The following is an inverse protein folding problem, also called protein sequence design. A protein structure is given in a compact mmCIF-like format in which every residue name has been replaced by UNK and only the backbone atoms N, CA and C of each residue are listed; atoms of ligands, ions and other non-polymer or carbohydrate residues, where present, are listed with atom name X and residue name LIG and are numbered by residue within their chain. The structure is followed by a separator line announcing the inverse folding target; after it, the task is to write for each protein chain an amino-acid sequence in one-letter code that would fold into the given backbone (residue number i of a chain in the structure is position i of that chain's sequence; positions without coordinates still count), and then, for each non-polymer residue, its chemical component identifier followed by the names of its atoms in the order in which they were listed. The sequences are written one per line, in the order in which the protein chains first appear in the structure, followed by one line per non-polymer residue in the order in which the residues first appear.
data_IF_388199904191
#
_entry.id   IF_388199904191
#
_cell.length_a   1.000
_cell.length_b   1.000
_cell.length_c   1.000
_cell.angle_alpha   90.00
_cell.angle_beta   90.00
_cell.angle_gamma   90.00
#
_symmetry.space_group_name_H-M   'P 1'
#
loop_
_entity.id
_entity.type
_entity.pdbx_description
1 polymer ?
#
# COMPACT_ATOMS: atom_id res chain seq x y z
N UNK A 1 -0.52 -1.99 0.41
CA UNK A 1 -0.13 -0.78 -0.24
C UNK A 1 -0.13 -1.37 -1.58
N UNK A 2 -0.45 -0.70 -2.41
CA UNK A 2 -0.89 -1.05 -4.36
C UNK A 2 -0.45 -0.02 -5.26
N UNK A 3 0.58 -0.24 -5.81
CA UNK A 3 0.69 0.82 -6.78
C UNK A 3 -0.30 0.90 -7.75
N UNK A 4 -0.60 1.94 -8.52
CA UNK A 4 -1.46 1.99 -10.00
C UNK A 4 -0.68 1.12 -10.63
N UNK A 5 -1.89 0.48 -11.36
CA UNK A 5 -1.67 -0.25 -12.89
C UNK A 5 -0.74 -1.46 -11.79
N UNK A 6 -0.12 -2.05 -11.18
CA UNK A 6 0.00 -2.98 -10.16
C UNK A 6 -1.64 -4.35 -10.41
N UNK A 7 -0.96 -5.41 -10.18
CA UNK A 7 -2.31 -6.25 -9.69
C UNK A 7 -1.50 -6.93 -8.18
N UNK A 8 -0.37 -6.75 -8.00
CA UNK A 8 0.52 -7.09 -6.64
C UNK A 8 0.71 -5.65 -5.98
N UNK A 9 0.42 -5.84 -4.19
CA UNK A 9 0.51 -5.22 -3.15
C UNK A 9 1.96 -5.05 -3.28
N UNK A 10 2.76 -3.84 -3.04
CA UNK A 10 3.45 -3.69 -3.05
C UNK A 10 4.31 -3.92 -1.33
N UNK A 11 3.44 -3.98 -0.75
CA UNK A 11 3.94 -3.90 1.10
C UNK A 11 2.21 -4.12 1.37
N UNK A 12 2.03 -6.12 1.93
CA UNK A 12 1.21 -5.82 2.70
C UNK A 12 1.71 -6.43 4.46
N UNK A 13 0.96 -5.78 5.72
CA UNK A 13 1.67 -6.02 6.76
C UNK A 13 0.03 -6.96 7.45
N UNK A 14 -0.01 -7.40 8.65
CA UNK A 14 -1.05 -8.21 9.32
C UNK A 14 -0.50 -7.42 10.61
N UNK A 15 -2.14 -6.84 11.08
CA UNK A 15 -1.90 -6.65 12.55
C UNK A 15 -3.23 -7.09 13.13
N UNK A 16 -3.20 -6.87 14.50
CA UNK A 16 -4.34 -6.61 15.11
C UNK A 16 -5.07 -5.99 15.11
N UNK A 17 -4.57 -4.53 15.14
CA UNK A 17 -4.96 -3.29 15.39
C UNK A 17 -5.74 -2.54 13.66
N UNK A 18 -6.26 -1.41 13.90
CA UNK A 18 -7.18 -0.70 12.81
C UNK A 18 -5.98 0.16 11.93
N UNK A 19 -4.67 0.17 12.19
CA UNK A 19 -3.65 0.66 11.71
C UNK A 19 -2.95 0.14 11.69
N UNK A 20 -2.06 0.43 10.32
CA UNK A 20 -0.50 -0.11 10.26
C UNK A 20 0.41 0.28 9.06
N UNK A 21 1.75 0.40 9.68
CA UNK A 21 3.06 1.40 9.24
C UNK A 21 3.27 0.45 7.34
N UNK A 22 3.50 0.97 6.49
CA UNK A 22 3.63 0.43 5.11
C UNK A 22 4.76 0.84 5.00
N UNK A 23 6.21 0.49 5.47
CA UNK A 23 7.55 0.90 4.91
C UNK A 23 7.71 0.50 3.57
N UNK A 24 8.82 1.89 3.04
CA UNK A 24 9.24 1.29 1.91
C UNK A 24 11.30 1.01 2.44
N UNK A 25 11.75 -0.11 2.21
CA UNK A 25 12.97 0.42 2.93
C UNK A 25 13.69 1.07 1.52
N UNK A 26 14.13 0.95 0.74
CA UNK A 26 14.75 1.59 -0.42
C UNK A 26 13.59 1.80 -1.77
N UNK A 27 14.03 3.07 -2.15
CA UNK A 27 12.77 4.28 -2.84
C UNK A 27 14.42 4.63 -3.75
N UNK A 28 13.66 5.11 -4.94
CA UNK A 28 14.32 4.86 -6.14
C UNK A 28 13.62 5.75 -7.02
N UNK A 29 13.57 5.87 -8.07
CA UNK A 29 13.30 6.28 -9.37
C UNK A 29 11.81 5.43 -9.97
N UNK A 30 12.19 4.43 -10.27
CA UNK A 30 11.56 3.02 -10.51
C UNK A 30 10.17 2.87 -9.58
N UNK A 31 10.33 3.34 -8.72
CA UNK A 31 9.39 3.10 -7.01
C UNK A 31 8.00 4.96 -7.40
N UNK A 32 8.77 5.65 -8.19
CA UNK A 32 7.16 6.59 -8.33
C UNK A 32 6.32 6.38 -8.25
N UNK A 33 4.91 6.85 -8.56
CA UNK A 33 3.56 6.98 -8.67
C UNK A 33 2.69 6.68 -8.05
N UNK A 34 1.33 6.41 -7.95
CA UNK A 34 0.70 6.53 -7.11
C UNK A 34 -0.29 5.78 -6.30
N UNK A 35 0.12 6.09 -5.17
CA UNK A 35 -0.25 4.50 -4.24
C UNK A 35 -1.55 4.54 -3.33
N UNK A 36 -1.97 3.64 -3.73
CA UNK A 36 -3.27 3.62 -2.23
C UNK A 36 -3.46 2.04 -1.33
N UNK A 37 -3.76 2.50 -0.57
CA UNK A 37 -4.23 1.34 0.53
C UNK A 37 -5.71 1.02 0.52
N UNK A 38 -5.35 -0.43 0.99
CA UNK A 38 -6.97 -0.96 1.40
C UNK A 38 -6.64 -2.10 2.80
N UNK A 39 -7.88 -1.92 3.52
CA UNK A 39 -7.93 -3.46 4.30
C UNK A 39 -8.64 -4.42 4.53
N UNK A 40 -7.65 -5.30 4.50
CA UNK A 40 -7.75 -6.96 4.56
C UNK A 40 -8.35 -7.73 5.54
N UNK A 41 -9.31 -8.32 5.68
CA UNK A 41 -9.69 -8.98 7.32
C UNK A 41 -9.89 -10.77 6.32
N UNK A 42 -9.62 -11.74 6.91
CA UNK A 42 -9.89 -13.35 6.15
C UNK A 42 -10.67 -14.04 7.11
N UNK A 43 -10.41 -13.60 9.01
CA UNK A 43 -11.15 -14.83 9.90
C UNK A 43 -11.62 -13.81 11.07
N UNK A 44 -12.66 -13.69 11.36
CA UNK A 44 -13.82 -14.98 11.10
C UNK A 44 -14.68 -14.33 10.08
N UNK A 45 -14.24 -12.88 9.76
CA UNK A 45 -15.02 -12.33 8.84
C UNK A 45 -14.62 -11.84 7.53
N UNK A 46 -14.42 -12.74 6.09
CA UNK A 46 -13.36 -11.96 5.29
C UNK A 46 -14.72 -10.51 4.46
N UNK A 47 -13.45 -9.67 5.28
CA UNK A 47 -13.74 -8.40 4.24
C UNK A 47 -12.34 -7.48 3.77
N UNK A 48 -13.24 -6.41 2.54
CA UNK A 48 -12.18 -5.82 1.94
C UNK A 48 -12.78 -4.39 2.18
N UNK A 49 -12.09 -3.10 2.19
CA UNK A 49 -12.58 -2.34 1.60
C UNK A 49 -12.02 -1.40 0.53
N UNK A 50 -12.78 -0.67 -0.16
CA UNK A 50 -12.60 0.22 -0.87
C UNK A 50 -10.91 0.61 -1.04
N UNK A 51 -10.40 0.79 -1.65
CA UNK A 51 -8.93 1.75 -1.79
C UNK A 51 -9.09 2.98 -1.38
N UNK A 52 -8.03 3.61 -0.34
CA UNK A 52 -8.32 4.55 -0.32
C UNK A 52 -8.21 5.69 -1.02
N UNK A 53 -8.33 7.30 -0.60
CA UNK A 53 -7.45 7.90 -2.12
C UNK A 53 -6.15 7.84 -1.79
N UNK A 54 -5.41 8.36 -3.72
CA UNK A 54 -4.28 8.24 -3.60
C UNK A 54 -3.34 9.22 -3.21
N UNK A 55 -2.01 8.81 -3.03
CA UNK A 55 -0.72 9.37 -2.05
C UNK A 55 0.62 9.16 -3.47
N UNK A 56 0.57 9.89 -4.19
CA UNK A 56 1.59 10.13 -5.07
C UNK A 56 3.10 10.08 -4.76
N UNK A 57 3.48 9.68 -4.98
CA UNK A 57 5.31 9.46 -4.27
C UNK A 57 6.11 9.62 -5.53
N UNK A 58 6.68 11.01 -4.98
CA UNK A 58 7.45 11.74 -6.05
C UNK A 58 9.02 11.29 -5.65
N UNK A 59 10.22 10.98 -6.14
CA UNK A 59 11.41 10.52 -6.05
C UNK A 59 12.54 11.18 -6.88
N UNK A 60 13.17 11.73 -5.82
CA UNK A 60 14.51 12.74 -7.23
C UNK A 60 15.48 11.48 -6.98
N UNK A 61 15.99 12.08 -8.53
CA UNK A 61 17.36 11.44 -7.86
C UNK A 61 18.86 12.72 -7.65
N UNK A 62 19.32 11.82 -6.36
CA UNK A 62 20.30 12.49 -5.98
C UNK A 62 21.87 12.95 -6.55
#
# INVERSE_FOLDING_TARGET
LLREGETKAVKTVRTPGAAANLELIFVGPQHAGNYRCRYRSWVPHTFESELSDPVELLVAES
#
